data_IF_841469640611
#
_entry.id   IF_841469640611
#
_cell.length_a   1.000
_cell.length_b   1.000
_cell.length_c   1.000
_cell.angle_alpha   90.00
_cell.angle_beta   90.00
_cell.angle_gamma   90.00
#
_symmetry.space_group_name_H-M   'P 1'
#
loop_
_entity.id
_entity.type
_entity.pdbx_description
1 polymer ?
#
# COMPACT_ATOMS: atom_id res chain seq x y z
N UNK A 1 7.09 -26.77 22.01
CA UNK A 1 5.79 -26.15 22.96
C UNK A 1 6.05 -24.85 23.53
N UNK A 2 5.52 -23.50 23.40
CA UNK A 2 6.22 -22.60 24.06
C UNK A 2 6.02 -22.72 25.54
N UNK A 3 5.07 -23.21 26.32
CA UNK A 3 4.32 -23.28 27.42
C UNK A 3 3.48 -24.78 27.94
N UNK A 4 3.49 -25.22 29.18
CA UNK A 4 3.17 -26.79 28.84
C UNK A 4 1.70 -26.95 28.27
N UNK A 5 0.64 -25.44 28.62
CA UNK A 5 -0.63 -25.18 27.92
C UNK A 5 -1.07 -24.62 26.87
N UNK A 6 0.65 -24.74 25.97
CA UNK A 6 0.71 -23.45 24.53
C UNK A 6 1.59 -23.99 23.77
N UNK A 7 1.07 -24.08 22.16
CA UNK A 7 2.13 -24.28 21.08
C UNK A 7 2.70 -23.39 20.84
N UNK A 8 4.07 -23.76 20.13
CA UNK A 8 4.69 -22.36 19.96
C UNK A 8 3.52 -22.52 18.12
N UNK A 9 3.47 -21.26 17.50
CA UNK A 9 2.49 -20.60 16.89
C UNK A 9 3.08 -19.22 16.43
N UNK A 10 2.90 -19.06 15.22
CA UNK A 10 3.50 -17.73 14.90
C UNK A 10 2.76 -17.53 13.33
N UNK A 11 2.47 -16.14 13.06
CA UNK A 11 1.59 -15.79 11.81
C UNK A 11 2.01 -16.17 11.09
N UNK A 12 0.83 -17.00 9.54
CA UNK A 12 1.65 -17.55 8.74
C UNK A 12 1.44 -16.84 6.99
N UNK A 13 2.26 -15.80 7.85
CA UNK A 13 2.02 -14.63 6.35
C UNK A 13 0.57 -14.34 5.85
N UNK A 14 1.10 -13.31 5.28
CA UNK A 14 -0.33 -12.52 4.35
C UNK A 14 -1.36 -13.38 3.98
N UNK A 15 -0.75 -14.56 2.90
CA UNK A 15 -1.50 -15.71 2.77
C UNK A 15 -2.75 -16.19 3.63
N UNK A 16 -2.27 -16.54 4.84
CA UNK A 16 -3.26 -16.68 5.93
C UNK A 16 -5.17 -15.20 5.63
N UNK A 17 -4.54 -14.76 4.78
CA UNK A 17 -6.49 -13.70 4.11
C UNK A 17 -7.22 -15.04 3.74
N UNK A 18 -6.58 -15.42 2.64
CA UNK A 18 -7.74 -16.64 2.27
C UNK A 18 -8.77 -17.50 3.01
N UNK A 19 -8.10 -18.34 3.89
CA UNK A 19 -8.45 -18.81 5.54
C UNK A 19 -9.29 -17.91 6.50
N UNK A 20 -8.53 -17.03 6.69
CA UNK A 20 -9.33 -16.04 7.35
C UNK A 20 -10.63 -15.69 7.07
N UNK A 21 -10.83 -15.29 5.67
CA UNK A 21 -12.11 -14.86 5.00
C UNK A 21 -12.94 -15.81 5.05
N UNK A 22 -12.83 -16.99 4.51
CA UNK A 22 -13.47 -18.22 4.20
C UNK A 22 -14.29 -18.80 5.46
N UNK A 23 -13.29 -18.67 6.53
CA UNK A 23 -13.96 -19.53 8.20
C UNK A 23 -15.02 -18.74 8.85
N UNK A 24 -16.24 -19.76 8.89
CA UNK A 24 -17.18 -19.36 9.63
C UNK A 24 -16.29 -18.49 10.89
N UNK A 25 -17.26 -17.52 11.22
CA UNK A 25 -16.91 -16.62 12.43
C UNK A 25 -17.43 -17.58 13.61
N UNK A 26 -17.04 -17.64 14.80
CA UNK A 26 -17.28 -17.86 15.61
C UNK A 26 -18.10 -16.62 16.74
N UNK A 27 -19.58 -16.72 16.97
CA UNK A 27 -19.57 -15.67 18.17
C UNK A 27 -19.23 -15.73 19.71
N UNK A 28 -18.72 -14.24 19.94
CA UNK A 28 -17.64 -14.04 20.81
C UNK A 28 -18.29 -14.69 22.12
N UNK A 29 -19.85 -15.01 22.00
CA UNK A 29 -20.10 -14.88 23.57
C UNK A 29 -19.64 -16.66 23.62
N UNK A 30 -19.02 -16.60 24.76
CA UNK A 30 -18.74 -18.25 25.06
C UNK A 30 -19.61 -19.19 25.97
N UNK A 31 -20.87 -19.15 24.90
CA UNK A 31 -21.90 -20.38 25.51
C UNK A 31 -21.99 -21.78 24.34
N UNK A 32 -22.58 -22.56 24.99
CA UNK A 32 -22.79 -23.46 24.56
C UNK A 32 -22.98 -24.08 23.25
N UNK A 33 -23.77 -23.42 22.88
CA UNK A 33 -24.54 -23.25 21.70
C UNK A 33 -23.45 -22.56 20.33
N UNK A 34 -22.43 -23.04 19.91
CA UNK A 34 -22.12 -22.58 18.64
C UNK A 34 -23.08 -22.17 17.71
N UNK A 35 -23.78 -21.51 17.49
CA UNK A 35 -24.16 -20.98 16.23
C UNK A 35 -22.94 -19.81 15.04
N UNK A 36 -22.88 -21.00 13.92
CA UNK A 36 -21.64 -20.80 13.32
C UNK A 36 -22.77 -19.84 11.83
N UNK A 37 -22.28 -18.25 12.64
CA UNK A 37 -22.41 -17.33 11.25
C UNK A 37 -21.87 -17.69 9.89
N UNK A 38 -22.03 -16.80 8.78
CA UNK A 38 -21.32 -16.54 7.93
C UNK A 38 -19.91 -16.35 8.03
N UNK A 39 -19.46 -16.23 6.55
CA UNK A 39 -17.92 -16.43 6.93
C UNK A 39 -17.64 -14.69 5.92
N UNK A 40 -16.71 -14.15 6.20
CA UNK A 40 -16.47 -12.66 5.35
C UNK A 40 -16.94 -12.19 4.02
N UNK A 41 -16.47 -13.89 3.82
CA UNK A 41 -16.62 -14.11 1.99
C UNK A 41 -18.11 -13.99 1.40
N UNK A 42 -18.19 -14.83 2.13
CA UNK A 42 -20.21 -14.92 2.29
C UNK A 42 -20.85 -13.44 2.70
N UNK A 43 -20.38 -12.74 3.26
CA UNK A 43 -20.99 -11.36 4.04
C UNK A 43 -20.69 -10.21 2.41
N UNK A 44 -19.21 -10.33 2.03
CA UNK A 44 -18.83 -9.49 1.15
C UNK A 44 -19.38 -9.50 0.25
N UNK A 45 -19.77 -10.91 -0.39
CA UNK A 45 -20.95 -11.24 -1.59
C UNK A 45 -22.26 -10.66 -1.33
N UNK A 46 -23.04 -10.90 -0.33
CA UNK A 46 -24.25 -10.05 -0.13
C UNK A 46 -24.43 -9.05 0.01
N UNK A 47 -23.39 -8.28 0.03
CA UNK A 47 -23.05 -7.01 0.06
C UNK A 47 -22.80 -6.15 -1.15
N UNK A 48 -22.70 -7.13 -2.34
CA UNK A 48 -22.16 -6.89 -3.80
C UNK A 48 -20.49 -6.56 -4.02
N UNK A 49 -19.83 -6.73 -2.94
CA UNK A 49 -18.78 -6.52 -3.16
C UNK A 49 -18.12 -6.95 -4.47
N UNK A 50 -17.45 -6.04 -5.18
CA UNK A 50 -16.95 -6.78 -7.03
C UNK A 50 -15.51 -6.88 -6.63
N UNK A 51 -14.67 -5.90 -6.09
CA UNK A 51 -13.27 -6.01 -5.55
C UNK A 51 -12.52 -5.99 -4.16
N UNK A 52 -11.72 -6.39 -3.97
CA UNK A 52 -11.04 -6.35 -2.34
C UNK A 52 -9.71 -6.09 -2.49
N UNK A 53 -9.41 -4.29 -1.93
CA UNK A 53 -7.63 -4.13 -2.00
C UNK A 53 -7.47 -4.55 -1.30
N UNK A 54 -6.12 -5.36 -0.84
CA UNK A 54 -5.30 -5.53 0.28
C UNK A 54 -3.92 -5.21 0.36
N UNK A 55 -3.58 -4.33 1.46
CA UNK A 55 -2.65 -3.65 1.71
C UNK A 55 -2.33 -3.97 2.77
N UNK A 56 -0.84 -3.67 3.37
CA UNK A 56 -0.07 -3.51 4.66
C UNK A 56 -0.12 -2.01 5.60
N UNK A 57 -0.54 -2.37 6.85
CA UNK A 57 -0.74 -1.23 7.67
C UNK A 57 0.46 -0.34 8.03
N UNK A 58 1.93 -0.96 7.66
CA UNK A 58 2.75 -0.48 7.56
C UNK A 58 3.48 0.55 6.69
N UNK A 59 2.76 0.68 5.44
CA UNK A 59 2.67 1.96 4.29
C UNK A 59 1.97 2.82 4.84
N UNK A 60 3.10 4.20 4.88
CA UNK A 60 1.62 5.57 5.25
C UNK A 60 1.38 5.95 4.03
N UNK A 61 1.90 5.90 2.88
CA UNK A 61 1.65 6.03 2.00
C UNK A 61 0.68 5.04 1.43
N UNK A 62 0.06 4.17 1.84
CA UNK A 62 -1.19 3.57 0.54
C UNK A 62 -2.06 4.28 0.64
N UNK A 63 -2.34 4.52 -0.99
CA UNK A 63 -3.22 4.85 -1.10
C UNK A 63 -4.59 4.10 -1.34
N UNK A 64 -5.09 4.11 -0.36
CA UNK A 64 -6.49 3.26 0.41
C UNK A 64 -7.71 3.68 -1.00
N UNK A 65 -8.36 2.61 -1.44
CA UNK A 65 -9.66 2.93 -2.25
C UNK A 65 -9.31 3.52 -3.39
N UNK A 66 -8.32 3.42 -3.93
CA UNK A 66 -7.37 4.05 -5.31
C UNK A 66 -8.57 4.07 -6.25
N UNK A 67 -9.05 4.84 -6.94
CA UNK A 67 -10.28 4.42 -7.37
C UNK A 67 -9.28 4.73 -9.10
N UNK A 68 -8.10 5.05 -9.21
CA UNK A 68 -7.50 4.50 -10.84
C UNK A 68 -7.03 3.04 -10.66
N UNK A 69 -6.56 2.44 -9.94
CA UNK A 69 -6.56 1.05 -8.96
C UNK A 69 -7.55 0.42 -9.86
N UNK A 70 -8.56 0.67 -9.35
CA UNK A 70 -10.12 -0.15 -9.25
C UNK A 70 -10.41 0.02 -10.76
N UNK A 71 -10.59 1.45 -10.93
CA UNK A 71 -10.52 1.34 -12.82
C UNK A 71 -10.13 0.60 -13.41
N UNK A 72 -8.95 0.37 -13.02
CA UNK A 72 -7.79 -0.11 -14.57
C UNK A 72 -8.25 -1.57 -14.45
N UNK A 73 -8.18 -2.14 -13.29
CA UNK A 73 -8.85 -3.76 -13.18
C UNK A 73 -10.17 -4.15 -13.78
N UNK A 74 -11.06 -2.43 -13.50
CA UNK A 74 -12.30 -2.98 -14.66
C UNK A 74 -12.29 -2.87 -15.70
N UNK A 75 -11.67 -1.79 -16.19
CA UNK A 75 -11.20 -1.49 -17.64
C UNK A 75 -10.36 -2.79 -18.42
N UNK A 76 -9.44 -3.47 -17.86
CA UNK A 76 -8.81 -4.28 -18.01
C UNK A 76 -9.61 -6.02 -18.00
N UNK A 77 -10.26 -5.92 -17.17
CA UNK A 77 -11.50 -7.16 -16.73
C UNK A 77 -10.69 -8.23 -15.86
N UNK A 78 -9.77 -7.73 -14.86
CA UNK A 78 -8.88 -8.52 -14.37
C UNK A 78 -9.21 -9.16 -13.29
N UNK A 79 -9.09 -10.22 -12.65
CA UNK A 79 -9.23 -10.70 -11.73
C UNK A 79 -8.24 -10.37 -10.32
N UNK A 80 -6.88 -10.09 -10.92
CA UNK A 80 -5.95 -9.88 -9.83
C UNK A 80 -5.07 -8.53 -10.80
N UNK A 81 -4.95 -7.19 -9.89
CA UNK A 81 -4.11 -6.70 -9.96
C UNK A 81 -3.04 -6.11 -9.23
N UNK A 82 -1.85 -5.87 -9.66
CA UNK A 82 -1.11 -5.74 -8.43
C UNK A 82 0.09 -4.38 -8.51
N UNK A 83 0.01 -3.81 -7.22
CA UNK A 83 0.92 -2.27 -7.70
C UNK A 83 2.39 -2.68 -7.76
N UNK A 84 3.10 -2.16 -7.96
CA UNK A 84 4.45 -2.50 -8.23
C UNK A 84 5.54 -1.23 -8.13
N UNK A 85 6.60 -1.05 -7.92
CA UNK A 85 7.44 -0.13 -7.92
C UNK A 85 8.95 -0.79 -8.70
N UNK A 86 9.66 0.34 -9.57
CA UNK A 86 10.55 0.47 -10.27
C UNK A 86 11.79 -0.36 -8.48
N UNK A 87 12.81 -1.19 -9.31
CA UNK A 87 13.49 -1.36 -8.11
C UNK A 87 14.51 -0.08 -8.06
N UNK A 88 14.73 0.41 -6.95
CA UNK A 88 16.11 1.64 -6.84
C UNK A 88 17.35 1.21 -7.10
N UNK A 89 17.82 -0.27 -7.24
CA UNK A 89 18.80 -0.52 -7.68
C UNK A 89 19.13 -2.19 -7.71
N UNK A 90 19.54 -3.06 -8.39
CA UNK A 90 20.04 -3.97 -8.35
C UNK A 90 20.09 -5.13 -7.24
N UNK A 91 20.62 -4.69 -6.02
CA UNK A 91 20.61 -4.88 -5.07
C UNK A 91 19.74 -4.60 -3.89
N UNK A 92 18.82 -4.01 -4.47
CA UNK A 92 17.49 -3.88 -3.30
C UNK A 92 16.78 -5.38 -3.11
N UNK A 93 16.66 -5.71 -1.68
CA UNK A 93 15.91 -6.30 -1.18
C UNK A 93 14.72 -6.97 -1.55
N UNK A 94 14.09 -7.05 -1.96
CA UNK A 94 12.58 -6.91 -2.54
C UNK A 94 12.26 -8.06 -3.80
N UNK A 95 11.31 -8.60 -2.89
CA UNK A 95 10.35 -9.69 -4.60
C UNK A 95 10.05 -8.96 -5.42
N UNK A 96 10.00 -9.94 -6.51
CA UNK A 96 10.05 -9.11 -8.19
C UNK A 96 8.96 -9.79 -8.62
N UNK A 97 7.39 -9.27 -8.97
CA UNK A 97 6.58 -9.91 -10.17
C UNK A 97 7.80 -10.95 -10.87
N UNK A 98 6.96 -11.73 -11.59
CA UNK A 98 7.94 -12.69 -12.55
C UNK A 98 6.61 -13.59 -13.14
N UNK A 99 6.86 -14.23 -14.19
CA UNK A 99 6.20 -15.17 -14.95
C UNK A 99 7.03 -16.58 -14.92
N UNK A 100 6.63 -17.46 -14.65
CA UNK A 100 7.73 -18.68 -14.73
C UNK A 100 6.44 -20.14 -15.94
N UNK A 101 6.42 -20.82 -16.52
CA UNK A 101 6.10 -21.56 -16.88
C UNK A 101 4.49 -20.94 -17.39
N UNK A 102 4.08 -19.65 -17.85
CA UNK A 102 3.30 -19.06 -17.87
C UNK A 102 2.29 -18.82 -16.67
N UNK A 103 2.63 -18.97 -15.93
CA UNK A 103 2.33 -18.56 -14.46
C UNK A 103 2.70 -17.31 -13.38
N UNK A 104 1.69 -16.59 -13.06
CA UNK A 104 2.33 -15.10 -12.22
C UNK A 104 2.71 -15.74 -10.94
N UNK A 105 3.41 -14.97 -10.67
CA UNK A 105 4.26 -15.01 -9.12
C UNK A 105 5.53 -14.02 -8.74
N UNK A 106 5.88 -14.09 -7.17
CA UNK A 106 6.98 -13.21 -6.99
C UNK A 106 8.15 -14.06 -6.71
N UNK A 107 9.58 -13.68 -7.24
CA UNK A 107 10.68 -14.38 -6.87
C UNK A 107 11.14 -13.35 -5.87
N UNK A 108 11.65 -14.07 -4.57
CA UNK A 108 12.55 -13.38 -3.72
C UNK A 108 13.68 -12.90 -4.07
N UNK A 109 14.21 -12.12 -3.34
CA UNK A 109 15.31 -11.29 -3.27
C UNK A 109 16.39 -12.24 -3.43
N UNK A 110 16.02 -13.14 -2.19
CA UNK A 110 17.26 -14.46 -1.75
C UNK A 110 16.88 -15.58 -3.34
N UNK A 111 16.11 -15.53 -3.93
CA UNK A 111 15.99 -17.05 -4.86
C UNK A 111 16.30 -16.58 -6.60
N UNK A 112 16.68 -15.21 -6.71
CA UNK A 112 16.23 -14.48 -8.34
C UNK A 112 18.11 -14.55 -8.88
N UNK A 113 19.52 -14.72 -7.90
CA UNK A 113 20.58 -14.90 -8.68
C UNK A 113 20.33 -13.68 -9.26
N UNK A 114 21.59 -13.95 -9.51
CA UNK A 114 22.50 -13.04 -11.17
C UNK A 114 21.46 -12.30 -11.77
N UNK A 115 20.21 -13.02 -12.45
CA UNK A 115 19.20 -12.54 -13.16
C UNK A 115 18.70 -10.83 -12.59
N UNK A 116 19.08 -10.60 -11.06
CA UNK A 116 18.52 -9.78 -10.64
C UNK A 116 19.34 -8.71 -11.09
N UNK A 117 20.36 -8.92 -11.74
CA UNK A 117 21.41 -7.82 -12.54
C UNK A 117 20.94 -7.62 -14.04
N UNK A 118 20.23 -8.25 -14.45
CA UNK A 118 20.02 -8.29 -16.00
C UNK A 118 19.42 -7.09 -16.49
N UNK A 119 20.04 -6.46 -17.34
CA UNK A 119 19.23 -4.88 -17.99
C UNK A 119 18.91 -5.27 -19.11
N UNK A 120 17.76 -4.58 -19.63
CA UNK A 120 17.52 -4.43 -21.18
C UNK A 120 18.02 -3.49 -21.79
N UNK A 121 18.78 -3.75 -22.88
CA UNK A 121 19.70 -3.15 -23.76
C UNK A 121 19.06 -2.08 -24.05
N UNK A 122 17.35 -2.26 -24.39
CA UNK A 122 16.70 -0.69 -25.54
C UNK A 122 16.39 -0.01 -24.53
N UNK A 123 16.52 -0.05 -23.27
CA UNK A 123 16.20 0.99 -21.90
C UNK A 123 16.99 1.38 -21.13
N UNK A 124 17.74 0.55 -21.18
CA UNK A 124 19.15 0.42 -20.12
C UNK A 124 18.50 0.31 -18.36
N UNK A 125 17.18 -0.21 -18.50
CA UNK A 125 16.64 -0.58 -16.91
C UNK A 125 16.47 -1.77 -16.75
N UNK A 126 16.84 -2.13 -15.07
CA UNK A 126 16.22 -3.81 -15.45
C UNK A 126 15.45 -4.34 -15.57
N UNK A 127 15.52 -5.97 -16.06
CA UNK A 127 14.67 -6.56 -16.87
C UNK A 127 13.47 -7.32 -15.73
N UNK A 128 14.30 -7.46 -14.42
CA UNK A 128 13.13 -7.74 -13.56
C UNK A 128 13.42 -6.10 -12.65
N UNK A 129 12.32 -5.43 -12.80
CA UNK A 129 12.08 -3.50 -12.38
C UNK A 129 10.71 -3.76 -11.80
N UNK A 130 9.97 -4.57 -11.82
CA UNK A 130 8.25 -5.24 -11.53
C UNK A 130 8.07 -5.45 -9.80
N UNK A 131 9.04 -4.09 -8.47
CA UNK A 131 9.23 -4.60 -6.83
C UNK A 131 7.87 -4.74 -6.55
N UNK A 132 7.87 -5.74 -5.61
CA UNK A 132 6.48 -5.93 -5.01
C UNK A 132 6.25 -5.13 -3.76
N UNK A 133 5.07 -4.06 -3.68
CA UNK A 133 5.00 -3.28 -2.79
C UNK A 133 3.69 -3.86 -1.57
N UNK A 134 3.56 -5.19 -2.13
CA UNK A 134 2.25 -5.85 -1.14
C UNK A 134 1.15 -5.02 -1.43
N UNK A 135 0.97 -4.19 -2.09
CA UNK A 135 -0.66 -3.68 -2.26
C UNK A 135 -1.19 -4.32 -3.52
N UNK A 136 -2.05 -4.84 -3.68
CA UNK A 136 -3.13 -5.86 -4.25
C UNK A 136 -4.27 -5.59 -4.24
N UNK A 137 -5.10 -5.89 -5.51
CA UNK A 137 -7.04 -5.45 -5.66
C UNK A 137 -6.87 -7.22 -6.44
N UNK A 138 -8.17 -7.50 -5.63
CA UNK A 138 -8.31 -8.93 -5.69
C UNK A 138 -10.37 -9.21 -6.30
N UNK A 139 -10.32 -9.38 -7.26
CA UNK A 139 -11.77 -9.91 -7.73
C UNK A 139 -12.73 -10.67 -6.46
N UNK A 140 -13.84 -10.63 -5.93
CA UNK A 140 -13.98 -11.60 -4.78
C UNK A 140 -14.11 -12.81 -5.61
N UNK A 141 -14.41 -13.11 -6.79
CA UNK A 141 -13.93 -14.41 -7.55
C UNK A 141 -12.92 -14.88 -7.35
N UNK A 142 -11.65 -14.12 -7.50
CA UNK A 142 -10.62 -15.07 -6.99
C UNK A 142 -10.49 -15.12 -6.00
N UNK A 143 -11.09 -14.03 -4.55
CA UNK A 143 -10.66 -14.41 -3.54
C UNK A 143 -11.22 -15.95 -3.35
N UNK A 144 -12.56 -16.35 -3.51
CA UNK A 144 -13.24 -17.39 -3.64
C UNK A 144 -12.45 -18.91 -3.86
N UNK A 145 -11.91 -18.53 -5.26
CA UNK A 145 -11.18 -19.33 -5.85
C UNK A 145 -10.00 -19.57 -4.91
N UNK A 146 -9.30 -18.79 -4.61
CA UNK A 146 -8.05 -18.75 -3.81
C UNK A 146 -8.11 -19.07 -2.49
N UNK A 147 -8.93 -18.99 -1.81
CA UNK A 147 -9.42 -19.88 -0.35
C UNK A 147 -9.73 -21.26 -0.78
N UNK A 148 -10.46 -22.01 -1.80
CA UNK A 148 -10.63 -23.26 -2.32
C UNK A 148 -9.10 -23.73 -2.53
N UNK A 149 -8.47 -23.22 -3.28
CA UNK A 149 -7.28 -23.46 -4.03
C UNK A 149 -6.23 -23.83 -2.16
N UNK A 150 -6.26 -22.96 -1.67
CA UNK A 150 -5.57 -22.80 -0.63
C UNK A 150 -5.55 -24.15 1.04
N UNK A 151 -7.18 -24.32 0.73
CA UNK A 151 -6.96 -25.85 1.44
C UNK A 151 -6.12 -26.83 1.00
N UNK A 152 -6.12 -27.10 -0.25
CA UNK A 152 -5.13 -28.04 -0.61
C UNK A 152 -3.45 -27.69 -0.64
N UNK A 153 -3.20 -26.38 -0.83
CA UNK A 153 -1.97 -25.70 -1.37
C UNK A 153 -0.89 -25.99 0.08
N UNK A 154 0.30 -26.60 -0.71
CA UNK A 154 1.38 -27.49 0.23
C UNK A 154 2.56 -26.65 -0.04
N UNK A 155 2.52 -25.63 -0.75
CA UNK A 155 4.15 -25.06 -0.68
C UNK A 155 4.43 -23.61 -0.22
N UNK A 156 4.42 -23.81 0.96
CA UNK A 156 4.62 -23.26 2.29
C UNK A 156 6.67 -22.42 1.68
N UNK A 157 6.74 -21.40 2.11
CA UNK A 157 8.16 -20.72 2.30
C UNK A 157 8.39 -21.09 4.25
N UNK A 158 9.82 -21.71 3.84
CA UNK A 158 10.70 -21.66 5.00
C UNK A 158 11.19 -21.32 5.53
N UNK A 159 11.26 -20.89 6.85
CA UNK A 159 11.97 -19.96 7.80
C UNK A 159 12.58 -20.99 9.04
N UNK A 160 14.11 -21.11 9.08
CA UNK A 160 14.95 -21.73 9.67
C UNK A 160 15.11 -20.69 10.88
N UNK A 161 13.99 -20.89 12.38
CA UNK A 161 14.45 -19.57 13.43
C UNK A 161 14.75 -20.45 14.62
N UNK A 162 15.58 -19.30 15.23
CA UNK A 162 15.44 -19.96 17.04
C UNK A 162 14.18 -19.16 17.56
N UNK A 163 13.45 -20.73 18.59
CA UNK A 163 12.36 -20.11 18.85
C UNK A 163 12.44 -20.71 20.72
N UNK A 164 12.08 -20.00 21.27
CA UNK A 164 12.34 -19.83 22.86
C UNK A 164 11.05 -21.19 23.07
N UNK A 165 10.90 -21.80 23.88
CA UNK A 165 10.21 -22.69 24.43
C UNK A 165 10.46 -22.85 25.77
N UNK A 166 9.40 -23.52 26.77
CA UNK A 166 9.98 -23.76 27.99
C UNK A 166 11.21 -24.89 28.41
N UNK A 167 11.60 -25.12 27.57
CA UNK A 167 12.88 -26.02 27.87
C UNK A 167 13.88 -25.35 27.06
N UNK A 168 14.39 -24.11 26.96
CA UNK A 168 15.13 -23.19 26.38
C UNK A 168 14.70 -23.07 24.63
N UNK A 169 15.74 -22.46 24.44
CA UNK A 169 15.69 -22.11 22.76
C UNK A 169 16.20 -23.33 21.94
N UNK A 170 15.51 -24.07 20.81
CA UNK A 170 15.56 -24.95 19.59
C UNK A 170 15.58 -23.94 18.65
N UNK A 171 16.29 -25.01 17.52
CA UNK A 171 15.78 -24.65 16.17
C UNK A 171 14.77 -24.83 15.68
N UNK A 172 13.73 -24.19 15.05
CA UNK A 172 12.42 -24.69 14.29
C UNK A 172 12.37 -24.02 12.94
N UNK A 173 11.31 -24.55 12.35
CA UNK A 173 10.86 -24.05 11.19
C UNK A 173 9.45 -23.29 11.23
N UNK A 174 9.22 -21.91 10.49
CA UNK A 174 8.39 -21.33 10.21
C UNK A 174 7.62 -21.47 9.33
N UNK A 175 6.43 -21.62 8.71
CA UNK A 175 5.86 -22.09 7.54
C UNK A 175 5.20 -20.73 6.99
N UNK A 176 5.22 -20.11 6.41
CA UNK A 176 4.69 -18.92 5.71
C UNK A 176 4.08 -18.74 4.10
N UNK A 177 2.84 -18.44 4.04
CA UNK A 177 2.23 -18.31 2.58
C UNK A 177 2.31 -17.06 2.60
N UNK A 178 2.07 -16.37 0.89
CA UNK A 178 2.07 -15.20 0.68
C UNK A 178 0.20 -15.13 -0.26
N UNK A 179 -0.22 -13.84 -0.52
CA UNK A 179 -0.84 -13.47 -1.35
C UNK A 179 -0.39 -14.32 -3.06
N UNK A 180 0.85 -13.57 -3.24
CA UNK A 180 1.27 -13.90 -4.66
C UNK A 180 1.48 -15.33 -4.78
N UNK A 181 1.38 -16.36 -4.10
CA UNK A 181 1.60 -17.62 -4.09
C UNK A 181 0.67 -18.34 -4.88
N UNK A 182 -1.11 -18.02 -4.78
CA UNK A 182 -2.13 -18.00 -5.20
C UNK A 182 -2.34 -17.13 -6.35
N UNK A 183 -1.99 -16.30 -7.05
CA UNK A 183 -1.50 -15.95 -8.24
C UNK A 183 -1.69 -16.40 -9.52
N UNK A 184 -0.72 -17.64 -9.61
CA UNK A 184 -0.66 -18.39 -10.06
C UNK A 184 -2.13 -19.51 -10.58
N UNK A 185 -3.78 -19.59 -9.92
CA UNK A 185 -4.48 -19.77 -10.35
C UNK A 185 -5.73 -18.56 -10.52
N UNK A 186 -4.76 -17.62 -10.91
CA UNK A 186 -5.67 -16.78 -11.83
C UNK A 186 -6.68 -16.39 -12.53
N UNK A 187 -6.17 -17.83 -14.12
CA UNK A 187 -6.33 -18.13 -14.93
C UNK A 187 -8.00 -18.94 -15.22
N UNK A 188 -7.51 -19.43 -14.08
CA UNK A 188 -9.22 -20.49 -13.33
C UNK A 188 -10.30 -19.79 -12.94
N UNK A 189 -10.04 -18.48 -13.33
CA UNK A 189 -11.20 -17.68 -12.96
C UNK A 189 -11.90 -17.67 -13.95
N UNK A 190 -11.59 -17.76 -15.15
CA UNK A 190 -12.27 -17.13 -16.37
C UNK A 190 -12.67 -18.84 -17.11
N UNK A 191 -13.90 -19.40 -17.51
CA UNK A 191 -14.16 -20.54 -18.14
C UNK A 191 -14.87 -19.95 -19.22
N UNK A 192 -14.90 -20.28 -20.60
CA UNK A 192 -13.36 -20.67 -20.71
C UNK A 192 -12.77 -19.75 -20.53
N UNK A 193 -10.61 -20.12 -20.97
CA UNK A 193 -10.01 -19.02 -20.33
C UNK A 193 -9.89 -17.28 -21.43
N UNK A 194 -10.03 -16.41 -21.04
CA UNK A 194 -10.22 -15.29 -22.36
C UNK A 194 -8.74 -15.24 -22.76
N UNK A 195 -9.08 -14.63 -23.86
CA UNK A 195 -7.53 -13.88 -24.66
C UNK A 195 -6.41 -13.17 -23.90
N UNK A 196 -7.52 -12.67 -22.93
CA UNK A 196 -6.44 -10.80 -22.38
C UNK A 196 -6.34 -12.11 -20.47
N UNK A 197 -5.14 -11.79 -20.52
CA UNK A 197 -4.43 -12.23 -19.33
C UNK A 197 -5.11 -11.47 -17.77
N UNK A 198 -5.90 -12.32 -16.78
CA UNK A 198 -6.57 -11.85 -16.03
C UNK A 198 -5.50 -11.73 -15.02
N UNK A 199 -4.22 -11.00 -14.90
CA UNK A 199 -3.59 -11.13 -14.00
C UNK A 199 -2.84 -9.29 -14.77
N UNK A 200 -2.75 -8.66 -13.79
CA UNK A 200 -2.29 -7.19 -14.51
C UNK A 200 -1.62 -6.86 -13.46
N UNK A 201 -0.21 -6.05 -14.32
CA UNK A 201 0.42 -5.21 -13.06
C UNK A 201 0.23 -3.70 -13.16
N UNK A 202 -0.07 -2.56 -12.20
CA UNK A 202 0.49 -1.61 -12.44
C UNK A 202 1.07 -0.49 -11.82
N UNK A 203 2.64 -0.13 -12.61
CA UNK A 203 3.81 0.47 -11.78
C UNK A 203 3.42 1.52 -11.52
N UNK A 204 4.06 2.04 -10.37
CA UNK A 204 3.15 3.37 -9.63
C UNK A 204 4.66 3.80 -9.32
N UNK A 205 4.42 5.29 -8.99
CA UNK A 205 5.29 5.85 -8.07
C UNK A 205 5.78 5.63 -6.69
N UNK A 206 6.77 4.99 -6.82
CA UNK A 206 7.34 5.16 -5.28
C UNK A 206 7.26 6.14 -4.37
N UNK A 207 8.01 6.99 -4.70
CA UNK A 207 7.62 8.34 -3.87
C UNK A 207 5.85 9.08 -3.50
N UNK A 208 5.02 8.19 -4.31
CA UNK A 208 3.36 8.89 -3.68
C UNK A 208 3.39 7.69 -3.53
N UNK A 209 3.44 6.40 -3.43
CA UNK A 209 2.58 5.21 -3.01
C UNK A 209 2.99 4.32 -1.96
N UNK A 210 4.49 4.64 -1.81
CA UNK A 210 5.20 3.39 -0.70
C UNK A 210 6.70 3.99 -0.35
N UNK A 211 5.69 3.84 1.61
CA UNK A 211 6.90 4.31 2.40
C UNK A 211 6.31 3.43 3.54
N UNK A 212 6.97 2.24 4.01
CA UNK A 212 6.63 1.11 4.64
C UNK A 212 7.76 1.61 6.14
N UNK A 213 7.04 1.23 7.34
CA UNK A 213 7.15 1.36 8.45
C UNK A 213 7.59 0.14 9.27
N UNK A 214 8.89 -0.04 9.11
CA UNK A 214 9.30 -1.49 9.92
C UNK A 214 10.49 -1.70 10.62
N UNK A 215 11.40 -0.29 10.63
CA UNK A 215 12.49 -0.40 11.66
C UNK A 215 12.18 0.68 12.65
N UNK A 216 12.54 0.99 13.50
CA UNK A 216 12.75 2.21 14.27
C UNK A 216 13.77 3.03 14.15
N UNK A 217 13.37 4.24 14.51
CA UNK A 217 14.49 5.70 13.81
C UNK A 217 15.83 5.28 14.46
N UNK A 218 16.62 5.37 13.74
CA UNK A 218 18.61 5.17 13.79
C UNK A 218 18.64 3.40 13.14
N UNK A 219 17.81 3.32 12.44
CA UNK A 219 18.33 1.65 11.56
C UNK A 219 18.13 2.75 9.95
N UNK A 220 18.71 2.15 8.91
CA UNK A 220 19.18 2.65 7.76
C UNK A 220 18.20 2.73 6.68
N UNK A 221 17.07 2.09 6.68
CA UNK A 221 15.37 2.59 6.22
C UNK A 221 14.79 2.14 6.47
N UNK A 222 13.32 2.53 6.13
CA UNK A 222 11.87 2.31 6.48
C UNK A 222 11.39 2.47 7.85
N UNK A 223 12.21 3.25 8.18
CA UNK A 223 11.98 4.34 9.50
C UNK A 223 10.67 5.23 9.56
N UNK A 224 9.95 4.92 10.64
CA UNK A 224 9.19 6.35 11.03
C UNK A 224 9.44 8.07 10.15
N UNK A 225 10.66 7.74 10.80
CA UNK A 225 11.11 9.84 10.29
C UNK A 225 11.41 9.54 8.21
N UNK A 226 11.49 8.36 7.88
CA UNK A 226 11.83 8.05 6.30
C UNK A 226 10.21 7.85 6.07
N UNK A 227 9.46 7.78 6.72
CA UNK A 227 7.89 7.68 6.08
C UNK A 227 7.90 9.01 6.31
N UNK A 228 7.83 10.00 7.12
CA UNK A 228 7.34 10.84 7.70
C UNK A 228 7.89 12.14 6.23
N UNK A 229 9.03 12.08 6.27
CA UNK A 229 9.50 12.86 5.02
C UNK A 229 9.18 12.40 3.46
N UNK A 230 8.92 10.93 3.09
CA UNK A 230 8.27 10.88 1.97
C UNK A 230 6.89 11.70 1.87
N UNK A 231 5.83 11.74 2.86
CA UNK A 231 4.73 12.18 2.85
C UNK A 231 4.80 13.44 2.79
N UNK A 232 5.88 13.69 3.58
CA UNK A 232 5.83 15.63 3.79
C UNK A 232 6.44 16.14 2.06
N UNK A 233 7.40 15.30 1.42
CA UNK A 233 7.92 16.09 0.36
C UNK A 233 6.37 15.18 -0.92
N UNK A 234 5.77 14.20 -0.52
CA UNK A 234 4.31 13.91 -1.41
C UNK A 234 3.30 15.27 -1.17
N UNK A 235 2.94 15.74 -0.01
CA UNK A 235 2.19 17.18 -0.20
C UNK A 235 2.57 18.59 0.05
N UNK A 236 4.07 18.46 -0.34
CA UNK A 236 5.06 19.74 -0.33
C UNK A 236 4.36 20.05 -2.01
N UNK A 237 4.61 18.90 -2.65
CA UNK A 237 4.20 18.51 -3.95
C UNK A 237 3.01 19.05 -4.27
N UNK A 238 2.11 18.80 -3.94
CA UNK A 238 0.64 19.38 -4.09
C UNK A 238 0.33 20.69 -3.61
N UNK A 239 0.95 21.15 -2.70
CA UNK A 239 0.53 22.60 -2.48
C UNK A 239 1.35 23.28 -3.20
N UNK A 240 2.39 22.74 -3.65
CA UNK A 240 3.18 24.00 -4.44
C UNK A 240 2.24 24.04 -5.61
N UNK A 241 2.10 22.77 -6.50
CA UNK A 241 0.86 22.37 -7.58
C UNK A 241 -0.57 23.25 -7.86
N UNK A 242 -1.14 23.27 -6.65
CA UNK A 242 -1.97 24.31 -6.07
C UNK A 242 -2.01 25.68 -6.41
N UNK A 243 -0.49 26.35 -5.82
CA UNK A 243 0.12 27.58 -5.02
C UNK A 243 0.68 28.16 -6.81
N UNK A 244 1.67 27.03 -7.46
CA UNK A 244 1.02 27.66 -9.15
C UNK A 244 0.16 27.58 -10.09
N UNK A 245 -1.14 26.77 -9.92
CA UNK A 245 -2.46 27.03 -10.98
C UNK A 245 -2.16 28.46 -10.04
N UNK A 246 -2.95 28.95 -8.82
CA UNK A 246 -3.44 30.13 -8.38
C UNK A 246 -2.36 31.09 -9.04
N UNK A 247 -0.81 31.02 -9.29
CA UNK A 247 -0.17 32.26 -9.07
C UNK A 247 -0.61 32.43 -11.37
N UNK A 248 -1.04 31.32 -11.93
CA UNK A 248 -1.36 31.26 -13.06
C UNK A 248 -3.18 31.76 -13.15
N UNK A 249 -3.84 32.31 -12.49
CA UNK A 249 -5.18 32.87 -12.49
C UNK A 249 -4.90 33.78 -13.14
N UNK A 250 -6.39 33.95 -13.96
CA UNK A 250 -6.49 35.29 -14.58
C UNK A 250 -7.11 36.25 -13.56
N UNK A 251 -7.02 37.49 -13.95
CA UNK A 251 -7.95 38.46 -12.73
C UNK A 251 -9.27 38.06 -12.89
N UNK A 252 -10.07 37.19 -13.17
CA UNK A 252 -11.28 37.06 -13.06
C UNK A 252 -11.46 36.28 -11.89
N UNK A 253 -10.57 34.54 -12.23
CA UNK A 253 -10.37 33.54 -11.21
C UNK A 253 -9.95 34.42 -10.17
N UNK A 254 -8.68 35.27 -10.00
CA UNK A 254 -8.26 35.60 -8.90
C UNK A 254 -9.28 36.33 -8.15
N UNK A 255 -10.19 37.20 -8.46
CA UNK A 255 -10.86 37.92 -7.65
C UNK A 255 -11.95 36.60 -6.76
N UNK A 256 -12.97 35.75 -7.72
CA UNK A 256 -13.46 34.60 -7.43
C UNK A 256 -12.63 33.93 -5.85
N UNK A 257 -11.45 33.69 -6.17
CA UNK A 257 -10.71 32.60 -5.36
C UNK A 257 -10.33 33.45 -4.04
N UNK A 258 -10.45 35.06 -4.24
CA UNK A 258 -10.04 35.75 -3.53
C UNK A 258 -8.00 35.43 -3.16
N UNK A 259 -8.03 35.12 -4.05
CA UNK A 259 -6.24 34.99 -3.71
C UNK A 259 -5.54 36.24 -5.04
N UNK A 260 -4.81 36.95 -4.60
CA UNK A 260 -3.80 37.53 -4.87
C UNK A 260 -2.64 36.69 -5.51
N UNK A 261 -2.39 37.03 -7.12
CA UNK A 261 -1.52 36.38 -7.96
C UNK A 261 -0.23 36.35 -7.67
N UNK A 262 0.67 37.78 -7.14
CA UNK A 262 1.69 38.09 -6.93
C UNK A 262 1.77 37.44 -5.04
N UNK A 263 1.16 37.73 -4.38
CA UNK A 263 0.98 36.63 -3.16
C UNK A 263 1.62 35.33 -3.04
N UNK A 264 0.82 34.49 -4.34
CA UNK A 264 0.95 33.15 -4.39
C UNK A 264 2.10 32.83 -5.18
N UNK A 265 2.82 33.59 -6.12
CA UNK A 265 4.02 34.10 -6.68
C UNK A 265 5.00 33.76 -5.39
N UNK A 266 5.47 34.81 -4.90
CA UNK A 266 6.24 35.43 -3.41
C UNK A 266 5.91 33.64 -2.58
N UNK A 267 4.61 33.53 -2.39
CA UNK A 267 4.34 31.44 -1.67
C UNK A 267 5.14 31.10 -1.98
N UNK A 268 4.70 30.53 -3.13
CA UNK A 268 6.03 29.73 -3.85
C UNK A 268 7.45 29.54 -3.91
N UNK A 269 8.30 31.10 -4.51
CA UNK A 269 9.22 30.96 -4.40
C UNK A 269 9.76 30.92 -2.80
N UNK A 270 9.22 31.29 -1.94
CA UNK A 270 9.30 31.11 -0.08
C UNK A 270 9.68 29.89 -0.23
N UNK A 271 8.62 28.72 -0.55
CA UNK A 271 9.11 27.29 0.00
C UNK A 271 10.01 26.73 -0.78
N UNK A 272 9.87 26.93 -2.28
CA UNK A 272 11.26 26.78 -2.69
C UNK A 272 13.03 26.92 -2.28
N UNK A 273 13.08 27.96 -2.07
CA UNK A 273 13.60 28.92 -1.41
C UNK A 273 14.23 28.70 0.16
N UNK A 274 13.38 28.32 0.91
CA UNK A 274 13.71 27.87 2.17
C UNK A 274 13.39 26.17 2.67
N UNK A 275 13.03 25.53 1.58
CA UNK A 275 12.81 24.51 1.75
C UNK A 275 11.67 23.94 3.05
N UNK A 276 10.15 24.71 2.58
CA UNK A 276 9.64 24.92 3.96
C UNK A 276 8.40 23.68 3.00
N UNK A 277 7.67 22.67 4.18
CA UNK A 277 6.94 21.45 3.56
C UNK A 277 5.54 21.82 3.87
N UNK A 278 4.94 20.78 3.47
CA UNK A 278 3.32 20.87 3.89
C UNK A 278 3.29 19.49 4.64
N UNK A 279 2.26 19.58 5.32
CA UNK A 279 1.40 18.28 5.87
C UNK A 279 -0.39 18.72 5.53
N UNK A 280 -1.00 17.66 5.23
CA UNK A 280 -2.28 18.14 4.38
C UNK A 280 -3.06 16.75 5.52
N UNK A 281 -4.24 16.75 5.58
CA UNK A 281 -5.04 16.33 6.21
C UNK A 281 -5.50 14.97 5.18
N UNK A 282 -5.49 13.60 4.76
CA UNK A 282 -6.58 12.73 4.13
C UNK A 282 -8.06 13.06 4.09
N UNK A 283 -8.67 14.03 5.23
CA UNK A 283 -9.93 14.87 5.08
C UNK A 283 -9.83 15.92 3.96
N UNK A 284 -8.83 16.71 3.51
CA UNK A 284 -8.72 17.80 3.15
C UNK A 284 -8.75 16.99 1.52
N UNK A 285 -7.49 16.12 1.70
CA UNK A 285 -7.31 15.84 0.31
C UNK A 285 -6.06 14.15 0.18
N UNK A 286 -6.89 13.54 -0.76
CA UNK A 286 -6.09 12.21 -0.98
C UNK A 286 -4.79 11.93 -1.78
N UNK A 287 -5.03 12.53 -2.80
CA UNK A 287 -3.88 12.82 -4.37
C UNK A 287 -3.98 14.20 -4.67
N UNK A 288 -3.93 15.11 -3.83
CA UNK A 288 -3.83 16.52 -3.96
C UNK A 288 -5.11 17.59 -4.28
N UNK A 289 -5.97 17.02 -4.80
CA UNK A 289 -7.26 17.05 -5.31
C UNK A 289 -7.95 18.63 -3.82
N UNK A 290 -8.58 19.37 -4.20
CA UNK A 290 -9.29 19.80 -2.88
C UNK A 290 -8.79 21.13 -2.37
N UNK A 291 -7.45 21.36 -2.67
CA UNK A 291 -6.60 22.60 -2.04
C UNK A 291 -6.83 23.88 -2.33
N UNK A 292 -7.35 24.13 -3.85
CA UNK A 292 -7.46 26.07 -4.12
C UNK A 292 -8.36 26.54 -2.79
N UNK A 293 -9.41 26.06 -2.16
CA UNK A 293 -10.60 26.41 -1.08
C UNK A 293 -9.13 26.87 0.67
N UNK A 294 -7.70 26.48 0.58
CA UNK A 294 -7.03 26.25 1.70
C UNK A 294 -5.71 27.08 1.16
N UNK A 295 -5.43 27.50 -0.21
CA UNK A 295 -4.23 28.77 -1.00
C UNK A 295 -4.14 29.88 -0.22
N UNK A 296 -5.06 30.49 0.14
CA UNK A 296 -5.19 31.80 0.94
C UNK A 296 -4.78 31.76 2.05
N UNK A 297 -5.31 30.96 2.63
CA UNK A 297 -4.47 30.27 4.25
C UNK A 297 -3.05 29.73 4.53
N UNK A 298 -2.59 28.92 2.78
CA UNK A 298 -1.64 28.36 3.15
C UNK A 298 -0.15 29.89 2.73
N UNK A 299 -1.12 31.07 2.12
CA UNK A 299 -0.31 32.44 1.54
C UNK A 299 -0.13 32.93 3.19
N UNK A 300 -1.30 32.94 3.69
CA UNK A 300 -0.87 33.66 4.90
C UNK A 300 0.08 33.06 5.95
N UNK A 301 0.08 31.73 6.47
CA UNK A 301 0.87 30.98 6.83
C UNK A 301 2.43 31.01 6.50
N UNK A 302 2.71 31.02 5.56
CA UNK A 302 3.94 31.00 4.57
C UNK A 302 4.65 32.71 5.06
N UNK A 303 3.99 33.69 4.07
CA UNK A 303 4.36 34.96 4.43
C UNK A 303 4.52 35.51 5.53
N UNK A 304 3.14 35.00 6.70
CA UNK A 304 2.87 36.20 7.78
C UNK A 304 4.02 35.11 8.72
N UNK A 305 3.55 34.12 9.19
CA UNK A 305 3.82 32.97 10.17
C UNK A 305 5.23 32.12 10.58
N UNK A 306 5.89 32.48 8.98
CA UNK A 306 7.31 31.84 8.57
C UNK A 306 7.19 30.30 9.40
N UNK A 307 6.25 29.80 9.48
CA UNK A 307 6.41 27.95 9.81
C UNK A 307 7.33 27.58 9.11
N UNK A 308 7.63 26.49 9.31
CA UNK A 308 9.16 25.55 8.75
C UNK A 308 8.08 24.27 8.17
N UNK A 309 7.09 24.18 8.57
CA UNK A 309 5.78 23.19 8.15
C UNK A 309 4.11 24.19 7.85
N UNK A 310 3.81 24.04 6.44
CA UNK A 310 2.39 24.54 6.39
C UNK A 310 1.23 23.25 6.64
N UNK A 311 1.10 23.49 7.95
CA UNK A 311 -0.41 22.51 7.92
C UNK A 311 -1.63 22.79 7.21
N UNK A 312 -2.33 22.01 6.83
CA UNK A 312 -3.71 22.09 5.97
C UNK A 312 -4.45 20.89 6.16
N UNK A 313 -5.87 21.53 7.21
CA UNK A 313 -6.68 20.87 8.15
C UNK A 313 -8.49 20.81 7.71
N UNK A 314 -9.00 20.69 7.54
CA UNK A 314 -10.57 21.27 7.79
C UNK A 314 -10.44 21.58 9.24
N UNK A 315 -11.17 22.71 8.86
CA UNK A 315 -11.50 23.89 10.42
C UNK A 315 -12.05 22.59 11.66
N UNK A 316 -12.99 21.66 11.05
CA UNK A 316 -13.58 20.45 12.10
C UNK A 316 -12.76 20.07 12.56
N UNK A 317 -11.44 19.79 12.16
CA UNK A 317 -10.56 18.66 12.82
C UNK A 317 -10.44 18.81 13.98
N UNK A 318 -10.76 18.50 15.19
CA UNK A 318 -9.74 18.36 16.77
C UNK A 318 -9.16 17.94 16.49
N UNK A 319 -7.65 18.37 16.81
CA UNK A 319 -6.55 17.43 17.10
C UNK A 319 -6.68 17.06 18.32
N UNK A 320 -7.28 15.70 18.94
CA UNK A 320 -6.51 15.53 20.17
C UNK A 320 -5.27 16.03 20.43
N UNK A 321 -5.20 16.86 21.39
CA UNK A 321 -3.87 16.38 22.03
C UNK A 321 -3.49 15.34 22.59
N UNK A 322 -1.89 15.06 22.53
CA UNK A 322 -1.12 14.12 22.18
C UNK A 322 -1.56 13.03 24.03
N UNK A 323 -2.52 12.37 24.06
CA UNK A 323 -2.61 12.13 25.30
C UNK A 323 -1.33 11.49 25.31
N UNK A 324 -0.60 11.63 26.50
CA UNK A 324 0.50 11.39 27.06
C UNK A 324 0.68 9.84 27.13
N UNK A 325 1.16 9.03 26.29
CA UNK A 325 2.27 7.88 26.17
C UNK A 325 3.23 7.79 26.64
#
# INVERSE_FOLDING_TARGET
MESRGRIAAAPGGNGAVFTAISSPQLDKDGGITKKTTESVLQRLRRLGVTYIQIGNIDNLLANVADPVFVGYAINEQAHVVVKTCPKVNPEERVGVFARSNGRWGVVEYTEIGDRAREVDESTNELRFNCANISSNLCSLRFMELAAERMKSFTRYHIARKPIPTIKGTVNGIKLEAFLFDLFQFVDECDHPRKEKDPFRIMQVNRDDEFAPIKNADGAPSDTPTDAVRRMHAQHTRWLTSALDSAAMANQSESIVMGIDVNEAKEAVALMRRRGILAEISPLVSIEGEGLLPYVPRAIHQLLRDQRPLVSIRRDDEVLSEASNM
#
